data_IF_367004646940
#
_entry.id   IF_367004646940
#
_cell.length_a   1.000
_cell.length_b   1.000
_cell.length_c   1.000
_cell.angle_alpha   90.00
_cell.angle_beta   90.00
_cell.angle_gamma   90.00
#
_symmetry.space_group_name_H-M   'P 1'
#
loop_
_entity.id
_entity.type
_entity.pdbx_description
1 polymer ?
#
# COMPACT_ATOMS: atom_id res chain seq x y z
N UNK A 1 -2.10 -14.49 14.32
CA UNK A 1 -1.07 -13.47 14.67
C UNK A 1 -1.07 -12.84 15.78
N UNK A 2 0.54 -12.94 16.37
CA UNK A 2 0.48 -12.20 17.62
C UNK A 2 -0.14 -10.73 17.35
N UNK A 3 -0.80 -9.94 18.00
CA UNK A 3 -0.08 -8.27 18.09
C UNK A 3 0.89 -7.31 17.65
N UNK A 4 1.78 -8.18 17.80
CA UNK A 4 3.24 -7.35 17.62
C UNK A 4 3.36 -7.85 16.53
N UNK A 5 2.99 -8.74 15.53
CA UNK A 5 3.09 -9.42 14.25
C UNK A 5 1.69 -8.59 13.54
N UNK A 6 1.15 -8.15 14.09
CA UNK A 6 -0.39 -7.37 13.18
C UNK A 6 0.35 -5.99 13.30
N UNK A 7 0.83 -5.52 14.17
CA UNK A 7 1.39 -4.11 14.52
C UNK A 7 2.17 -3.82 13.00
N UNK A 8 3.64 -4.96 13.08
CA UNK A 8 4.45 -4.59 12.03
C UNK A 8 4.16 -4.89 10.49
N UNK A 9 2.90 -5.67 10.09
CA UNK A 9 2.24 -5.53 9.23
C UNK A 9 1.89 -4.73 8.99
N UNK A 10 0.97 -3.83 9.64
CA UNK A 10 0.49 -2.37 9.80
C UNK A 10 1.49 -2.07 9.39
N UNK A 11 2.44 -1.41 10.04
CA UNK A 11 3.85 -0.63 9.69
C UNK A 11 4.05 -0.61 8.19
N UNK A 12 4.42 -1.65 7.61
CA UNK A 12 5.02 -2.20 6.77
C UNK A 12 4.27 -1.80 5.30
N UNK A 13 2.89 -1.51 5.45
CA UNK A 13 1.53 -1.52 4.81
C UNK A 13 1.96 0.08 4.60
N UNK A 14 1.49 0.90 5.81
CA UNK A 14 1.64 2.32 6.06
C UNK A 14 2.75 3.17 5.33
N UNK A 15 4.07 2.29 5.78
CA UNK A 15 5.17 2.76 4.19
C UNK A 15 5.24 2.32 3.05
N UNK A 16 4.99 1.31 2.94
CA UNK A 16 4.57 0.86 1.45
C UNK A 16 3.44 1.74 0.43
N UNK A 17 2.71 2.15 1.54
CA UNK A 17 1.45 3.29 0.93
C UNK A 17 2.35 4.80 1.00
N UNK A 18 2.75 5.05 1.82
CA UNK A 18 3.45 6.40 2.23
C UNK A 18 4.27 6.66 0.54
N UNK A 19 5.61 5.85 0.70
CA UNK A 19 6.29 5.55 -0.18
C UNK A 19 5.74 5.39 -1.82
N UNK A 20 4.32 5.22 -2.06
CA UNK A 20 3.75 5.08 -3.16
C UNK A 20 3.07 6.88 -3.15
N UNK A 21 2.61 7.06 -2.27
CA UNK A 21 2.15 8.63 -2.32
C UNK A 21 2.88 9.53 -2.45
N UNK A 22 3.95 9.51 -1.44
CA UNK A 22 4.75 10.69 -1.08
C UNK A 22 6.75 10.00 -1.99
N UNK A 23 6.42 10.48 -3.02
CA UNK A 23 7.57 10.51 -3.63
C UNK A 23 9.01 11.58 -3.30
N UNK A 24 8.55 12.49 -2.45
CA UNK A 24 9.36 13.38 -2.43
C UNK A 24 8.44 14.19 -1.14
N UNK A 25 7.18 14.15 -1.33
CA UNK A 25 5.79 15.33 -0.66
C UNK A 25 5.23 14.99 0.57
N UNK A 26 4.24 16.01 0.96
CA UNK A 26 2.94 15.22 1.94
C UNK A 26 1.88 14.44 1.22
N UNK A 27 1.50 13.50 1.52
CA UNK A 27 0.54 12.44 1.07
C UNK A 27 -0.83 13.56 1.17
N UNK A 28 -1.71 13.46 -0.10
CA UNK A 28 -2.94 14.12 -0.61
C UNK A 28 -3.98 13.62 0.73
N UNK A 29 -5.00 14.16 1.22
CA UNK A 29 -6.05 13.56 1.94
C UNK A 29 -6.68 12.40 1.67
N UNK A 30 -7.50 12.26 0.35
CA UNK A 30 -7.71 11.44 -0.65
C UNK A 30 -6.64 10.11 -0.37
N UNK A 31 -5.92 10.13 -0.85
CA UNK A 31 -4.85 8.88 -0.70
C UNK A 31 -4.42 8.19 0.81
N UNK A 32 -4.52 9.42 1.60
CA UNK A 32 -4.40 9.01 3.01
C UNK A 32 -6.04 8.28 3.47
N UNK A 33 -7.10 8.67 3.22
CA UNK A 33 -7.90 8.36 3.54
C UNK A 33 -8.13 6.66 2.86
N UNK A 34 -7.93 6.78 1.81
CA UNK A 34 -8.02 5.34 0.43
C UNK A 34 -6.72 4.30 1.32
N UNK A 35 -5.70 5.00 1.82
CA UNK A 35 -4.80 3.99 2.60
C UNK A 35 -5.38 3.68 4.26
N UNK A 36 -6.05 4.12 4.77
CA UNK A 36 -6.83 3.66 6.32
C UNK A 36 -8.14 2.50 5.77
N UNK A 37 -8.72 3.08 4.71
CA UNK A 37 -9.87 2.24 4.53
C UNK A 37 -9.60 0.79 3.94
N UNK A 38 -8.31 0.77 3.04
CA UNK A 38 -7.86 -0.43 2.65
C UNK A 38 -7.05 -1.48 3.77
N UNK A 39 -6.69 -0.41 4.98
CA UNK A 39 -5.79 -1.40 5.95
C UNK A 39 -6.87 -2.05 6.61
N UNK A 40 -8.30 -1.18 6.83
CA UNK A 40 -9.51 -2.18 7.71
C UNK A 40 -10.19 -2.90 6.58
N UNK A 41 -10.23 -2.84 5.64
CA UNK A 41 -11.58 -3.65 4.83
C UNK A 41 -10.90 -4.78 4.15
N UNK A 42 -9.66 -5.02 3.88
CA UNK A 42 -8.50 -5.77 2.95
C UNK A 42 -7.84 -6.52 4.02
N UNK A 43 -7.14 -5.34 4.50
CA UNK A 43 -5.94 -6.05 5.29
C UNK A 43 -6.28 -7.02 6.75
N UNK A 44 -7.53 -6.19 7.00
CA UNK A 44 -8.31 -6.87 8.60
C UNK A 44 -7.72 -5.72 9.58
N UNK A 45 -7.38 -5.07 9.34
CA UNK A 45 -6.47 -4.53 11.01
C UNK A 45 -7.57 -3.73 11.65
N UNK A 46 -7.87 -3.43 12.82
CA UNK A 46 -8.84 -2.95 13.55
C UNK A 46 -8.07 -1.21 13.67
N UNK A 47 -8.73 -0.60 13.77
CA UNK A 47 -8.54 1.00 13.89
C UNK A 47 -7.27 1.28 14.96
N UNK A 48 -6.83 0.94 16.19
CA UNK A 48 -6.25 0.61 17.45
C UNK A 48 -4.87 0.14 16.49
N UNK A 49 -4.40 -1.07 15.74
CA UNK A 49 -3.32 -1.78 15.42
C UNK A 49 -2.97 -0.52 13.80
N UNK A 50 -3.88 0.44 13.48
CA UNK A 50 -3.86 1.31 12.61
C UNK A 50 -2.99 2.47 12.74
N UNK A 51 -3.54 2.73 14.14
CA UNK A 51 -3.18 3.48 15.44
C UNK A 51 -1.71 3.77 16.01
N UNK A 52 -1.31 2.75 16.32
CA UNK A 52 -0.04 2.16 16.62
C UNK A 52 0.99 2.40 15.69
N UNK A 53 0.39 1.43 14.58
CA UNK A 53 1.65 1.30 13.06
C UNK A 53 1.96 2.59 12.76
N UNK A 54 1.49 3.93 12.58
CA UNK A 54 1.57 5.10 12.56
C UNK A 54 2.57 6.05 13.12
N UNK A 55 2.03 5.65 14.74
CA UNK A 55 3.34 6.14 15.65
C UNK A 55 4.38 6.08 15.19
N UNK A 56 5.44 7.61 15.22
CA UNK A 56 6.15 8.05 14.98
C UNK A 56 7.68 7.41 15.37
N UNK A 57 7.44 6.63 16.37
CA UNK A 57 8.66 5.42 16.98
C UNK A 57 8.25 4.07 16.00
N UNK A 58 7.53 4.12 15.45
CA UNK A 58 7.35 2.55 14.74
C UNK A 58 7.56 2.82 13.28
N UNK A 59 7.16 3.87 12.41
CA UNK A 59 7.51 4.29 11.27
C UNK A 59 8.96 4.50 10.78
N UNK A 60 9.37 5.39 11.92
CA UNK A 60 10.57 6.58 11.46
C UNK A 60 11.64 5.55 11.84
N UNK A 61 11.74 4.39 12.18
CA UNK A 61 12.64 3.32 12.22
C UNK A 61 12.97 2.30 11.59
N UNK A 62 12.08 2.66 10.39
CA UNK A 62 11.89 1.47 9.05
C UNK A 62 12.47 2.24 7.62
N UNK A 63 13.26 1.98 7.04
CA UNK A 63 13.77 2.49 5.86
C UNK A 63 12.46 1.73 4.61
N UNK A 64 13.12 1.76 3.43
CA UNK A 64 12.77 1.69 2.43
C UNK A 64 12.96 -0.06 1.66
N UNK A 65 14.18 0.05 2.48
CA UNK A 65 14.60 -1.26 2.18
C UNK A 65 14.21 -2.56 3.50
N UNK A 66 13.90 -1.88 4.93
CA UNK A 66 12.96 -2.56 5.64
C UNK A 66 11.75 -2.95 4.51
N UNK A 67 11.01 -2.38 3.78
CA UNK A 67 10.13 -2.37 3.64
C UNK A 67 9.84 -3.49 2.10
N UNK A 68 10.95 -3.54 1.32
CA UNK A 68 11.01 -4.54 0.31
C UNK A 68 11.46 -5.55 1.04
N UNK A 69 12.50 -6.02 1.95
CA UNK A 69 12.44 -7.31 2.57
C UNK A 69 11.45 -7.59 3.59
N UNK A 70 10.57 -6.70 4.31
CA UNK A 70 9.70 -7.27 5.08
C UNK A 70 8.38 -8.05 3.90
N UNK A 71 8.26 -7.13 2.86
CA UNK A 71 7.10 -7.79 1.88
C UNK A 71 7.90 -9.06 1.39
N UNK A 72 8.86 -9.07 0.99
CA UNK A 72 9.36 -10.52 0.03
C UNK A 72 9.40 -11.85 1.29
N UNK A 73 9.20 -11.60 2.40
CA UNK A 73 8.76 -12.68 3.67
C UNK A 73 7.50 -12.75 4.17
N UNK A 74 6.57 -12.17 3.60
CA UNK A 74 4.79 -12.47 3.16
C UNK A 74 4.80 -13.82 2.61
N UNK A 75 3.83 -14.06 3.23
CA UNK A 75 2.54 -15.26 2.40
C UNK A 75 2.36 -14.56 1.17
N UNK A 76 2.66 -14.53 -0.24
CA UNK A 76 2.08 -14.44 -1.90
C UNK A 76 1.05 -13.62 -1.40
N UNK A 77 0.01 -14.58 -0.76
CA UNK A 77 -1.02 -13.83 -0.74
C UNK A 77 -1.75 -12.50 -0.35
N UNK A 78 -0.20 -12.67 0.90
CA UNK A 78 -0.41 -11.07 1.70
C UNK A 78 0.34 -10.21 0.71
N UNK A 79 1.16 -10.74 0.13
CA UNK A 79 2.41 -9.44 -0.72
C UNK A 79 1.81 -9.21 -1.40
N UNK A 80 0.79 -9.63 -2.52
CA UNK A 80 0.09 -9.49 -3.77
C UNK A 80 -1.08 -8.57 -3.20
N UNK A 81 -1.60 -8.44 -1.80
CA UNK A 81 -2.76 -7.33 -1.41
C UNK A 81 -1.41 -6.25 -0.96
N UNK A 82 -0.76 -6.42 -0.61
CA UNK A 82 0.33 -5.26 -0.32
C UNK A 82 0.52 -4.49 -1.11
N UNK A 83 0.78 -5.24 -2.51
CA UNK A 83 1.14 -4.46 -4.29
C UNK A 83 -0.23 -3.85 -4.73
N UNK A 84 -1.17 -5.08 -4.63
CA UNK A 84 -2.76 -4.48 -4.91
C UNK A 84 -3.25 -2.69 -4.63
N UNK A 85 -2.61 -2.49 -3.07
CA UNK A 85 -3.36 -1.53 -2.32
C UNK A 85 -2.09 -0.46 -2.57
N UNK A 86 -1.15 -0.66 -2.66
CA UNK A 86 -0.02 0.09 -3.55
C UNK A 86 -0.49 0.93 -4.48
N UNK A 87 -0.83 0.09 -5.71
CA UNK A 87 -0.71 0.43 -6.62
C UNK A 87 -2.53 1.39 -6.84
N UNK A 88 -3.81 0.55 -6.52
CA UNK A 88 -4.43 1.18 -6.19
C UNK A 88 -4.20 2.92 -5.94
N UNK A 89 -3.32 3.19 -4.35
CA UNK A 89 -3.31 4.69 -4.21
C UNK A 89 -2.67 5.75 -5.85
N UNK A 90 -1.93 4.75 -6.34
CA UNK A 90 -1.14 5.71 -7.44
C UNK A 90 -2.68 6.22 -8.42
N UNK A 91 -3.44 5.09 -8.81
CA UNK A 91 -4.61 4.92 -9.69
C UNK A 91 -5.80 5.87 -9.32
N UNK A 92 -5.76 6.45 -7.89
CA UNK A 92 -6.55 6.98 -7.17
C UNK A 92 -6.53 8.76 -8.04
N UNK A 93 -5.54 9.12 -8.32
CA UNK A 93 -5.22 10.21 -9.11
C UNK A 93 -5.20 9.73 -10.54
N UNK A 94 -5.55 8.75 -11.15
CA UNK A 94 -5.78 8.98 -13.05
C UNK A 94 -4.23 8.40 -13.26
N UNK A 95 -3.11 9.11 -13.11
CA UNK A 95 -1.84 8.92 -13.46
C UNK A 95 -0.70 8.66 -13.05
N UNK A 96 0.17 7.52 -13.05
CA UNK A 96 1.13 7.28 -12.21
C UNK A 96 2.24 7.83 -12.67
N UNK A 97 2.82 8.16 -11.50
CA UNK A 97 4.18 9.09 -11.90
C UNK A 97 5.53 8.60 -11.91
N UNK A 98 6.73 8.43 -12.84
CA UNK A 98 7.63 7.95 -13.17
C UNK A 98 8.11 7.24 -11.69
N UNK A 99 8.25 7.93 -10.62
CA UNK A 99 8.57 7.25 -9.30
C UNK A 99 7.61 6.46 -8.64
N UNK A 100 5.95 6.53 -8.88
CA UNK A 100 4.84 5.40 -8.51
C UNK A 100 5.66 4.38 -9.00
N UNK A 101 5.26 3.78 -10.38
CA UNK A 101 6.40 3.01 -11.38
C UNK A 101 7.28 2.50 -10.62
N UNK A 102 8.36 3.38 -10.74
CA UNK A 102 9.36 2.17 -10.37
C UNK A 102 9.33 1.89 -8.80
N UNK A 103 8.25 2.81 -7.76
CA UNK A 103 7.93 1.96 -6.41
C UNK A 103 7.14 0.65 -6.56
N UNK A 104 6.20 0.28 -7.40
CA UNK A 104 4.96 -0.79 -7.98
C UNK A 104 6.13 -1.71 -8.62
N UNK A 105 7.17 -1.80 -9.59
CA UNK A 105 8.07 -2.20 -9.85
C UNK A 105 8.98 -3.45 -8.97
N UNK A 106 9.97 -2.19 -8.09
CA UNK A 106 10.28 -3.16 -7.13
C UNK A 106 9.80 -3.12 -5.87
N UNK A 107 8.66 -3.26 -5.62
CA UNK A 107 7.85 -3.93 -4.54
C UNK A 107 7.09 -5.23 -5.89
N UNK A 108 6.92 -5.36 -6.98
CA UNK A 108 6.59 -6.51 -7.41
C UNK A 108 7.99 -7.63 -7.78
N UNK A 109 9.19 -7.13 -8.29
CA UNK A 109 9.85 -7.77 -8.31
C UNK A 109 10.52 -8.34 -6.71
N UNK A 110 10.44 -7.33 -5.93
CA UNK A 110 10.42 -8.17 -4.36
C UNK A 110 10.20 -9.05 -4.16
N UNK A 111 8.34 -9.07 -4.17
CA UNK A 111 7.76 -10.99 -4.22
C UNK A 111 7.46 -11.40 -5.03
N UNK A 112 8.60 -11.46 -6.50
CA UNK A 112 8.65 -13.01 -7.24
C UNK A 112 7.58 -12.72 -7.76
N UNK A 113 6.72 -11.95 -7.76
CA UNK A 113 5.58 -12.18 -8.72
C UNK A 113 5.38 -12.19 -10.24
N UNK A 114 4.50 -12.88 -10.81
CA UNK A 114 4.77 -13.57 -12.04
C UNK A 114 3.68 -12.49 -13.13
N UNK A 115 3.84 -12.15 -13.91
CA UNK A 115 3.44 -11.18 -14.98
C UNK A 115 2.11 -11.38 -15.12
N UNK A 116 1.53 -12.63 -14.90
CA UNK A 116 0.00 -12.83 -15.08
C UNK A 116 -0.42 -12.31 -13.33
N UNK A 117 0.27 -12.46 -12.40
CA UNK A 117 -0.46 -11.95 -11.00
C UNK A 117 -0.11 -10.26 -10.80
N UNK A 118 0.91 -10.22 -11.66
CA UNK A 118 0.90 -8.95 -11.72
C UNK A 118 -0.30 -7.94 -12.11
N UNK A 119 -0.57 -8.27 -13.55
CA UNK A 119 -2.02 -7.84 -14.04
C UNK A 119 -3.20 -8.19 -13.52
N UNK A 120 -3.14 -9.04 -12.45
CA UNK A 120 -4.32 -9.24 -11.89
C UNK A 120 -3.98 -8.43 -10.51
N UNK A 121 -3.28 -8.35 -9.84
CA UNK A 121 -2.61 -6.97 -9.40
C UNK A 121 -3.27 -5.40 -9.91
N UNK A 122 -2.87 -5.52 -11.19
CA UNK A 122 -3.80 -3.83 -11.60
C UNK A 122 -4.72 -3.86 -11.62
N UNK A 123 -5.02 -5.03 -12.33
CA UNK A 123 -6.40 -5.27 -12.33
C UNK A 123 -7.50 -4.73 -11.44
N UNK A 124 -6.95 -5.62 -10.05
CA UNK A 124 -8.25 -5.41 -8.91
C UNK A 124 -7.48 -3.51 -8.38
N UNK A 125 -6.12 -3.22 -8.58
CA UNK A 125 -5.93 -1.88 -7.71
C UNK A 125 -7.00 -1.07 -8.36
N UNK A 126 -7.13 -1.13 -9.75
CA UNK A 126 -8.05 0.21 -10.43
C UNK A 126 -9.65 -0.52 -10.60
N UNK A 127 -9.89 -1.38 -9.84
CA UNK A 127 -11.54 -1.42 -9.57
C UNK A 127 -11.82 -0.81 -8.44
N UNK A 128 -10.62 -0.97 -7.25
CA UNK A 128 -10.94 -0.68 -5.88
C UNK A 128 -10.36 0.87 -6.03
N UNK A 129 -10.00 1.36 -6.97
CA UNK A 129 -9.57 3.27 -7.33
C UNK A 129 -10.93 3.60 -7.19
N UNK A 130 -11.47 2.95 -8.43
CA UNK A 130 -12.96 3.60 -9.48
C UNK A 130 -13.83 3.61 -8.41
N UNK A 131 -14.35 2.90 -6.92
CA UNK A 131 -15.04 2.75 -5.86
C UNK A 131 -14.86 3.98 -5.42
N UNK A 132 -13.49 4.39 -5.19
CA UNK A 132 -12.73 5.42 -4.27
C UNK A 132 -13.45 6.59 -4.76
N UNK A 133 -13.45 6.86 -5.72
CA UNK A 133 -13.86 8.15 -6.54
C UNK A 133 -14.75 7.62 -7.72
N UNK A 134 -15.88 7.58 -7.50
CA UNK A 134 -17.26 7.65 -7.88
C UNK A 134 -17.17 8.23 -9.67
N UNK A 135 -17.44 8.15 -10.71
CA UNK A 135 -17.82 8.84 -11.72
C UNK A 135 -18.49 9.85 -11.71
N UNK A 136 -18.52 11.25 -11.21
CA UNK A 136 -19.00 12.48 -11.11
C UNK A 136 -18.54 13.39 -10.20
N UNK A 137 -17.18 13.17 -9.40
CA UNK A 137 -16.68 14.30 -8.56
C UNK A 137 -15.65 14.87 -9.35
N UNK A 138 -16.36 15.80 -10.63
CA UNK A 138 -15.57 17.14 -10.64
C UNK A 138 -15.47 17.98 -9.79
N UNK A 139 -13.92 18.09 -9.60
CA UNK A 139 -13.28 18.91 -9.13
C UNK A 139 -13.03 20.02 -9.82
#
# INVERSE_FOLDING_TARGET
MSESSQINLATLWFLSARAMAVAGEEMPSVQEAATGLYAQAILGFNEEVCRKAKDNEHINNKTLIDCLSGVRQLPKEMAEKILTGVMMISYADRKMKPLEVRWASMLASAIEVSPEDFQRCCVNARVIASMLRPHGAKS
#
